data_IF_533211332920
#
_entry.id   IF_533211332920
#
_cell.length_a   1.000
_cell.length_b   1.000
_cell.length_c   1.000
_cell.angle_alpha   90.00
_cell.angle_beta   90.00
_cell.angle_gamma   90.00
#
_symmetry.space_group_name_H-M   'P 1'
#
loop_
_entity.id
_entity.type
_entity.pdbx_description
1 polymer ?
#
# COMPACT_ATOMS: atom_id res chain seq x y z
N UNK A 1 -10.02 35.27 0.67
CA UNK A 1 -8.64 35.19 0.26
C UNK A 1 -7.87 33.92 1.09
N UNK A 2 -7.80 32.57 0.52
CA UNK A 2 -6.95 31.58 1.07
C UNK A 2 -6.01 31.21 -0.15
N UNK A 3 -4.90 30.93 0.61
CA UNK A 3 -3.49 30.88 -0.73
C UNK A 3 -3.53 29.26 -1.04
N UNK A 4 -3.58 28.88 -1.88
CA UNK A 4 -3.54 27.34 -2.21
C UNK A 4 -2.06 26.69 -2.04
N UNK A 5 -1.85 26.45 -0.81
CA UNK A 5 -0.07 25.77 -1.05
C UNK A 5 0.08 24.67 -1.95
N UNK A 6 0.06 24.18 -3.15
CA UNK A 6 0.40 23.41 -3.54
C UNK A 6 2.09 22.60 -3.20
N UNK A 7 2.04 21.58 -2.68
CA UNK A 7 3.13 20.60 -2.48
C UNK A 7 3.71 19.91 -3.35
N UNK A 8 4.82 20.88 -3.97
CA UNK A 8 5.13 20.00 -5.38
C UNK A 8 6.17 18.68 -4.96
N UNK A 9 6.13 17.24 -5.38
CA UNK A 9 6.72 16.45 -4.95
C UNK A 9 7.95 16.56 -5.87
N UNK A 10 9.22 17.17 -5.36
CA UNK A 10 10.14 17.53 -6.40
C UNK A 10 10.88 15.67 -6.23
N UNK A 11 10.92 14.93 -7.19
CA UNK A 11 11.76 14.05 -7.93
C UNK A 11 13.23 14.44 -8.43
N UNK A 12 14.08 14.24 -7.65
CA UNK A 12 15.38 14.58 -7.88
C UNK A 12 15.75 13.92 -9.41
N UNK A 13 15.70 14.93 -10.58
CA UNK A 13 16.11 14.64 -11.92
C UNK A 13 17.82 14.50 -11.92
N UNK A 14 17.94 13.60 -11.86
CA UNK A 14 19.43 13.18 -12.11
C UNK A 14 20.19 14.05 -13.25
N UNK A 15 20.99 15.20 -13.31
CA UNK A 15 21.51 15.86 -13.87
C UNK A 15 22.76 14.98 -14.75
N UNK A 16 22.34 14.69 -16.19
CA UNK A 16 23.71 14.13 -16.81
C UNK A 16 24.43 15.38 -17.04
N UNK A 17 25.64 15.18 -16.33
CA UNK A 17 27.09 15.86 -16.77
C UNK A 17 27.52 15.39 -17.78
N UNK A 18 27.88 15.38 -18.82
CA UNK A 18 28.68 15.35 -19.99
C UNK A 18 30.13 15.28 -19.56
N UNK A 19 30.38 14.40 -19.35
CA UNK A 19 32.12 13.78 -18.72
C UNK A 19 32.37 12.93 -20.02
N UNK A 20 33.89 13.41 -20.46
CA UNK A 20 34.36 13.17 -21.41
C UNK A 20 34.59 11.82 -21.53
N UNK A 21 34.66 10.61 -22.60
CA UNK A 21 34.63 9.38 -23.02
C UNK A 21 35.77 8.60 -22.57
N UNK A 22 36.14 8.15 -21.63
CA UNK A 22 37.63 6.95 -21.23
C UNK A 22 37.26 5.90 -22.17
N UNK A 23 37.74 5.09 -22.59
CA UNK A 23 38.07 4.07 -23.00
C UNK A 23 36.96 2.99 -22.71
N UNK A 24 36.22 2.72 -23.08
CA UNK A 24 34.68 2.10 -22.09
C UNK A 24 34.98 -0.03 -22.43
N UNK A 25 36.05 -0.44 -21.30
CA UNK A 25 36.50 -1.49 -21.14
C UNK A 25 35.16 -2.08 -21.15
N UNK A 26 34.99 -3.52 -22.17
CA UNK A 26 33.53 -3.74 -22.22
C UNK A 26 33.60 -4.71 -20.91
N UNK A 27 31.89 -3.81 -19.98
CA UNK A 27 31.92 -4.91 -19.09
C UNK A 27 31.79 -6.67 -19.12
N UNK A 28 32.35 -6.87 -18.36
CA UNK A 28 31.95 -8.78 -18.52
C UNK A 28 30.57 -8.29 -18.40
N UNK A 29 29.86 -9.26 -19.05
CA UNK A 29 28.43 -9.91 -18.75
C UNK A 29 27.95 -10.70 -17.54
N UNK A 30 27.09 -9.80 -16.94
CA UNK A 30 26.48 -10.17 -15.49
C UNK A 30 26.72 -11.35 -15.57
N UNK A 31 27.12 -12.08 -14.31
CA UNK A 31 27.01 -13.70 -14.29
C UNK A 31 25.59 -14.06 -13.75
N UNK A 32 24.99 -14.93 -14.72
CA UNK A 32 23.62 -15.29 -14.12
C UNK A 32 23.56 -15.94 -12.36
N UNK A 33 24.18 -16.83 -12.82
CA UNK A 33 24.64 -17.14 -11.05
C UNK A 33 24.53 -15.99 -9.99
N UNK A 34 24.65 -15.11 -10.60
CA UNK A 34 25.41 -14.08 -9.65
C UNK A 34 23.72 -12.84 -9.42
N UNK A 35 23.35 -13.12 -10.28
CA UNK A 35 21.75 -12.68 -10.22
C UNK A 35 21.07 -13.64 -9.34
N UNK A 36 20.88 -14.98 -9.87
CA UNK A 36 19.87 -15.63 -8.89
C UNK A 36 20.24 -15.56 -7.65
N UNK A 37 21.59 -16.14 -7.13
CA UNK A 37 21.73 -15.57 -5.80
C UNK A 37 21.14 -14.41 -5.21
N UNK A 38 21.33 -13.53 -5.59
CA UNK A 38 21.17 -12.19 -5.45
C UNK A 38 19.44 -12.30 -5.16
N UNK A 39 18.77 -12.99 -5.62
CA UNK A 39 17.30 -13.19 -5.64
C UNK A 39 16.86 -13.97 -4.95
N UNK A 40 17.69 -14.99 -4.76
CA UNK A 40 17.40 -16.23 -3.46
C UNK A 40 17.61 -15.39 -2.46
N UNK A 41 19.10 -14.50 -2.14
CA UNK A 41 19.03 -13.83 -0.75
C UNK A 41 18.21 -12.83 -0.47
N UNK A 42 17.46 -12.11 -1.33
CA UNK A 42 16.17 -11.29 -1.57
C UNK A 42 15.02 -12.11 -0.94
N UNK A 43 14.74 -12.94 -1.80
CA UNK A 43 13.90 -14.12 -1.27
C UNK A 43 13.64 -14.72 0.30
N UNK A 44 15.43 -15.10 0.70
CA UNK A 44 15.31 -15.70 1.74
C UNK A 44 15.54 -14.83 3.07
N UNK A 45 15.97 -13.22 2.83
CA UNK A 45 15.82 -12.27 3.53
C UNK A 45 14.24 -11.54 4.16
N UNK A 46 13.47 -12.27 2.93
CA UNK A 46 11.84 -11.95 2.99
C UNK A 46 11.18 -12.84 4.14
N UNK A 47 11.58 -12.60 5.30
CA UNK A 47 11.02 -13.39 6.56
C UNK A 47 10.01 -13.96 6.58
N UNK A 48 8.55 -13.64 5.65
CA UNK A 48 7.57 -13.85 6.44
C UNK A 48 6.36 -13.56 4.65
N UNK A 49 6.25 -14.70 4.17
CA UNK A 49 5.08 -14.31 3.13
C UNK A 49 3.60 -14.13 3.52
N UNK A 50 3.09 -13.15 3.19
CA UNK A 50 1.38 -13.24 3.78
C UNK A 50 0.69 -13.71 2.57
N UNK A 51 -0.29 -14.13 2.78
CA UNK A 51 -1.36 -13.87 2.04
C UNK A 51 -2.21 -12.93 2.62
N UNK A 52 -3.31 -11.77 1.89
CA UNK A 52 -4.04 -11.01 1.78
C UNK A 52 -5.21 -11.19 1.82
N UNK A 53 -6.42 -11.65 2.63
CA UNK A 53 -7.60 -12.19 2.62
C UNK A 53 -8.82 -11.37 1.88
N UNK A 54 -9.59 -11.40 2.13
CA UNK A 54 -11.24 -10.85 2.22
C UNK A 54 -11.26 -9.43 3.48
N UNK A 55 -11.30 -8.38 3.11
CA UNK A 55 -11.98 -7.55 3.96
C UNK A 55 -12.88 -6.91 3.97
N UNK A 56 -12.92 -5.44 4.91
CA UNK A 56 -14.11 -4.58 5.25
C UNK A 56 -13.59 -3.31 5.05
N UNK A 57 -14.75 -2.55 4.68
CA UNK A 57 -14.50 -1.19 4.87
C UNK A 57 -15.81 -0.06 5.87
N UNK A 58 -15.21 0.58 6.49
CA UNK A 58 -16.36 1.56 7.00
C UNK A 58 -15.92 2.86 6.35
N UNK A 59 -17.10 3.52 6.02
CA UNK A 59 -17.41 4.67 5.08
C UNK A 59 -17.83 5.79 6.72
N UNK A 60 -17.18 6.60 6.90
CA UNK A 60 -18.12 7.36 7.86
C UNK A 60 -18.77 8.64 6.99
N UNK A 61 -19.26 8.69 5.77
CA UNK A 61 -20.28 9.14 5.31
C UNK A 61 -21.13 8.55 4.30
N UNK A 62 -22.19 8.65 3.68
CA UNK A 62 -22.89 8.42 2.71
C UNK A 62 -22.41 9.04 1.11
N UNK A 63 -22.41 7.93 0.23
CA UNK A 63 -22.10 8.35 -0.94
C UNK A 63 -22.76 9.65 -1.26
N UNK A 64 -21.89 10.64 -2.47
CA UNK A 64 -22.51 11.92 -2.37
C UNK A 64 -22.24 12.22 -3.61
N UNK A 65 -23.10 12.56 -4.73
CA UNK A 65 -22.66 13.50 -6.25
C UNK A 65 -21.81 14.45 -5.71
N UNK A 66 -21.60 15.29 -7.40
CA UNK A 66 -20.46 16.08 -7.34
C UNK A 66 -21.39 17.36 -6.90
N UNK A 67 -22.24 17.54 -6.68
CA UNK A 67 -23.08 18.56 -5.98
C UNK A 67 -23.29 18.57 -4.41
N UNK A 68 -22.51 17.45 -3.93
CA UNK A 68 -22.91 17.66 -2.64
C UNK A 68 -24.01 16.41 -2.14
N UNK A 69 -25.00 16.21 -2.83
CA UNK A 69 -26.07 15.69 -2.36
C UNK A 69 -25.71 13.95 -2.26
N UNK A 70 -26.47 14.08 -1.23
CA UNK A 70 -26.16 12.40 -0.53
C UNK A 70 -27.11 11.66 -1.36
N UNK A 71 -26.51 10.63 -2.18
CA UNK A 71 -27.07 9.47 -2.55
C UNK A 71 -28.27 8.85 -2.08
N UNK A 72 -29.57 8.98 -2.44
CA UNK A 72 -30.71 8.02 -1.35
C UNK A 72 -30.94 6.73 -1.66
N UNK A 73 -30.30 6.18 -3.18
CA UNK A 73 -30.41 4.86 -3.24
C UNK A 73 -29.43 3.89 -2.96
N UNK A 74 -27.90 4.62 -3.19
CA UNK A 74 -26.88 3.65 -3.49
C UNK A 74 -26.34 3.55 -2.01
N UNK A 75 -25.72 2.31 -1.72
CA UNK A 75 -24.77 1.99 -0.72
C UNK A 75 -23.26 2.15 -0.51
N UNK A 76 -22.51 2.23 0.32
CA UNK A 76 -21.15 1.35 -0.34
C UNK A 76 -21.34 0.02 -0.04
N UNK A 77 -20.70 -0.71 -0.45
CA UNK A 77 -20.29 -1.99 -0.58
C UNK A 77 -19.30 -1.91 0.72
N UNK A 78 -19.35 -2.65 1.87
CA UNK A 78 -18.42 -2.90 3.21
C UNK A 78 -17.84 -4.20 3.28
N UNK A 79 -18.48 -4.95 2.15
CA UNK A 79 -17.80 -6.31 2.29
C UNK A 79 -16.58 -6.32 0.73
N UNK A 80 -14.94 -6.09 1.29
CA UNK A 80 -14.38 -5.99 0.40
C UNK A 80 -13.77 -6.65 -0.41
N UNK A 81 -14.17 -8.06 -1.12
CA UNK A 81 -13.44 -9.15 -1.45
C UNK A 81 -12.51 -8.91 -2.24
N UNK A 82 -11.35 -9.75 -2.22
CA UNK A 82 -9.91 -9.57 -2.40
C UNK A 82 -9.15 -10.86 -2.27
N UNK A 83 -7.67 -11.07 -2.99
CA UNK A 83 -6.86 -11.47 -2.87
C UNK A 83 -5.51 -10.70 -2.80
N UNK A 84 -4.63 -10.84 -1.85
CA UNK A 84 -3.06 -10.17 -2.23
C UNK A 84 -2.02 -11.03 -1.60
N UNK A 85 -0.69 -10.96 -1.86
CA UNK A 85 0.40 -11.09 -1.26
C UNK A 85 0.98 -10.12 -0.76
N UNK A 86 1.65 -10.43 0.29
CA UNK A 86 2.55 -9.27 0.75
C UNK A 86 3.93 -10.07 1.75
N UNK A 87 4.76 -8.92 1.49
CA UNK A 87 6.35 -9.77 1.44
C UNK A 87 6.51 -8.88 2.90
N UNK A 88 7.16 -9.00 4.37
CA UNK A 88 7.76 -8.32 5.27
C UNK A 88 8.70 -8.73 5.46
N UNK A 89 9.89 -7.50 5.50
CA UNK A 89 11.47 -7.84 5.85
C UNK A 89 11.50 -7.16 6.90
N UNK A 90 12.32 -7.38 7.84
CA UNK A 90 12.70 -6.74 8.93
C UNK A 90 13.66 -5.89 8.67
N UNK A 91 14.03 -5.08 9.51
CA UNK A 91 15.18 -3.65 9.30
C UNK A 91 16.24 -4.36 10.64
N UNK A 92 17.31 -3.99 10.25
CA UNK A 92 18.57 -4.67 10.92
C UNK A 92 19.22 -3.17 10.88
N UNK A 93 20.16 -3.16 12.21
CA UNK A 93 21.14 -2.00 12.59
C UNK A 93 20.44 -0.81 12.81
N UNK A 94 20.62 0.37 12.23
CA UNK A 94 19.64 1.68 13.47
C UNK A 94 18.45 1.66 13.32
N UNK A 95 17.74 0.92 12.08
CA UNK A 95 16.53 0.39 12.01
C UNK A 95 15.51 -0.69 12.76
N UNK A 96 16.69 -1.04 13.68
CA UNK A 96 16.02 -2.35 14.42
C UNK A 96 14.78 -2.00 15.24
N UNK A 97 13.45 -3.19 14.83
CA UNK A 97 11.98 -2.68 15.50
C UNK A 97 11.66 -2.28 14.40
N UNK A 98 11.95 -1.89 12.99
CA UNK A 98 11.17 -1.26 12.09
C UNK A 98 10.94 -2.55 10.86
N UNK A 99 10.04 -2.91 10.46
CA UNK A 99 9.44 -3.59 9.29
C UNK A 99 9.33 -2.55 7.84
N UNK A 100 9.60 -3.45 6.74
CA UNK A 100 8.79 -2.92 5.86
C UNK A 100 7.71 -4.09 4.99
N UNK A 101 6.56 -3.53 4.59
CA UNK A 101 5.75 -4.75 4.23
C UNK A 101 5.40 -4.16 2.57
N UNK A 102 5.45 -4.94 1.37
CA UNK A 102 5.37 -4.76 0.14
C UNK A 102 4.26 -5.76 -0.28
N UNK A 103 3.14 -4.79 -0.91
CA UNK A 103 1.80 -5.63 -1.23
C UNK A 103 1.58 -5.55 -2.19
N UNK A 104 1.06 -6.42 -2.80
CA UNK A 104 0.18 -6.59 -4.23
C UNK A 104 -1.17 -7.27 -4.31
N UNK A 105 -2.31 -6.85 -5.13
CA UNK A 105 -3.23 -7.59 -4.63
C UNK A 105 -4.79 -6.98 -5.86
N UNK A 106 -5.28 -7.92 -5.82
CA UNK A 106 -6.84 -7.58 -5.99
C UNK A 106 -8.02 -7.27 -5.28
N UNK A 107 -8.90 -6.67 -5.53
CA UNK A 107 -9.95 -6.18 -4.65
C UNK A 107 -11.19 -5.71 -5.28
N UNK A 108 -12.50 -5.85 -4.72
CA UNK A 108 -13.47 -5.51 -5.11
C UNK A 108 -13.81 -4.33 -4.13
N UNK A 109 -13.81 -3.01 -4.65
CA UNK A 109 -13.82 -1.65 -3.82
C UNK A 109 -15.24 -1.32 -3.20
N UNK A 110 -15.37 -0.95 -2.57
CA UNK A 110 -16.72 0.03 -1.96
C UNK A 110 -18.04 0.47 -3.16
N UNK A 111 -17.54 1.05 -4.36
CA UNK A 111 -18.26 1.17 -5.13
C UNK A 111 -18.66 0.12 -6.27
N UNK A 112 -18.11 -1.43 -5.46
CA UNK A 112 -18.67 -2.71 -6.16
C UNK A 112 -17.83 -2.72 -7.35
N UNK A 113 -16.70 -1.95 -7.68
CA UNK A 113 -15.91 -1.96 -8.74
C UNK A 113 -14.51 -2.50 -8.39
N UNK A 114 -14.06 -3.59 -9.18
CA UNK A 114 -12.64 -4.64 -9.11
C UNK A 114 -11.42 -3.68 -9.64
N UNK A 115 -10.22 -3.48 -8.52
CA UNK A 115 -9.59 -2.70 -8.58
C UNK A 115 -8.11 -3.79 -8.15
N UNK A 116 -7.18 -2.91 -8.41
CA UNK A 116 -5.67 -2.96 -8.07
C UNK A 116 -5.47 -2.37 -6.88
N UNK A 117 -4.22 -2.65 -6.27
CA UNK A 117 -3.23 -2.30 -5.30
C UNK A 117 -2.13 -2.54 -5.44
N UNK A 118 -0.89 -1.47 -5.31
CA UNK A 118 0.17 -1.71 -4.81
C UNK A 118 0.50 -1.04 -3.86
N UNK A 119 1.45 -1.49 -2.90
CA UNK A 119 2.03 -1.01 -1.59
C UNK A 119 3.08 -1.07 -1.28
N UNK A 120 4.12 -0.33 -0.76
CA UNK A 120 5.24 -0.67 0.38
C UNK A 120 5.30 0.19 2.03
N UNK A 121 5.11 -0.46 2.98
CA UNK A 121 4.54 0.50 3.91
C UNK A 121 6.23 0.20 4.85
N UNK A 122 6.44 1.04 5.82
CA UNK A 122 7.52 1.21 6.89
C UNK A 122 6.67 1.32 8.25
N UNK A 123 7.16 0.82 9.12
CA UNK A 123 6.20 0.10 10.06
C UNK A 123 7.17 0.05 11.46
N UNK A 124 7.34 0.40 12.16
CA UNK A 124 7.78 0.15 13.37
C UNK A 124 6.94 -0.67 14.92
N UNK A 125 7.70 -2.03 14.95
CA UNK A 125 7.16 -2.49 16.17
C UNK A 125 6.85 -1.88 17.04
N UNK A 126 5.34 -1.79 17.49
CA UNK A 126 4.99 -0.86 18.75
C UNK A 126 5.01 -2.10 20.00
N UNK A 127 4.44 -3.43 19.82
CA UNK A 127 4.26 -4.37 20.63
C UNK A 127 4.93 -5.31 19.78
N UNK A 128 5.79 -6.23 20.79
CA UNK A 128 6.38 -7.91 20.49
C UNK A 128 6.22 -8.93 21.67
N UNK A 129 5.41 -9.30 21.31
CA UNK A 129 4.92 -10.28 22.85
C UNK A 129 4.92 -11.98 22.12
N UNK A 130 4.98 -12.61 23.02
CA UNK A 130 5.18 -14.55 22.81
C UNK A 130 3.83 -14.54 21.51
N UNK A 131 2.69 -14.20 22.29
CA UNK A 131 1.49 -14.61 21.73
C UNK A 131 0.84 -13.84 20.27
N UNK A 132 1.48 -12.37 20.52
CA UNK A 132 1.29 -11.27 19.27
C UNK A 132 2.14 -10.18 19.14
N UNK A 133 2.12 -9.38 17.43
CA UNK A 133 3.37 -8.51 17.51
C UNK A 133 2.15 -7.24 17.12
N UNK A 134 2.49 -6.14 17.19
CA UNK A 134 1.48 -5.05 16.91
C UNK A 134 2.82 -3.88 16.16
N UNK A 135 2.24 -4.06 14.92
CA UNK A 135 3.25 -2.52 13.99
C UNK A 135 2.23 -1.40 13.69
N UNK A 136 2.81 -0.62 13.49
CA UNK A 136 2.55 1.32 13.35
C UNK A 136 3.30 1.95 12.47
N UNK A 137 2.88 2.44 11.42
CA UNK A 137 3.36 3.22 10.65
C UNK A 137 2.71 3.58 9.53
N UNK A 138 3.08 4.19 8.48
CA UNK A 138 2.62 4.66 6.90
C UNK A 138 3.40 4.13 5.95
N UNK A 139 2.16 4.05 5.25
CA UNK A 139 2.67 2.89 3.63
C UNK A 139 2.39 4.06 2.19
N UNK A 140 3.49 4.02 1.44
CA UNK A 140 2.74 4.63 -0.16
C UNK A 140 2.26 3.52 -0.90
N UNK A 141 0.58 3.78 -1.39
CA UNK A 141 -0.01 3.29 -2.08
C UNK A 141 -0.04 3.46 -3.20
N UNK A 142 -0.04 2.78 -4.28
CA UNK A 142 -0.50 3.06 -5.61
C UNK A 142 -2.22 1.89 -6.15
N UNK A 143 -3.53 2.35 -5.98
CA UNK A 143 -4.88 2.11 -6.60
C UNK A 143 -4.70 2.24 -7.73
N UNK A 144 -5.47 1.08 -8.72
CA UNK A 144 -6.16 1.65 -10.02
C UNK A 144 -7.35 0.78 -9.70
N UNK A 145 -8.30 1.82 -9.73
CA UNK A 145 -9.81 1.48 -8.93
C UNK A 145 -10.63 3.32 -9.56
N UNK A 146 -12.10 2.76 -9.04
CA UNK A 146 -12.93 4.14 -9.52
C UNK A 146 -13.08 4.76 -8.24
N UNK A 147 -13.46 6.09 -8.60
CA UNK A 147 -13.37 6.87 -7.45
C UNK A 147 -14.92 7.50 -7.55
N UNK A 148 -16.48 6.81 -8.27
CA UNK A 148 -17.56 7.13 -8.28
C UNK A 148 -18.14 5.62 -9.21
N UNK A 149 -19.11 5.54 -8.92
CA UNK A 149 -20.33 4.74 -9.07
C UNK A 149 -20.18 4.62 -10.59
N UNK A 150 -19.92 3.38 -11.05
CA UNK A 150 -20.08 3.25 -12.84
C UNK A 150 -18.61 4.27 -13.24
N UNK A 151 -17.76 4.50 -12.54
CA UNK A 151 -16.74 5.87 -13.29
C UNK A 151 -15.66 4.53 -13.91
N UNK A 152 -14.89 5.62 -14.62
CA UNK A 152 -14.06 5.09 -14.83
C UNK A 152 -12.70 4.61 -13.64
N UNK A 153 -11.92 3.85 -14.30
CA UNK A 153 -10.75 3.34 -12.87
C UNK A 153 -9.61 4.69 -13.59
N UNK A 154 -9.03 5.21 -12.72
CA UNK A 154 -7.69 5.28 -12.43
C UNK A 154 -6.73 5.03 -11.45
N UNK A 155 -5.27 5.46 -11.65
CA UNK A 155 -4.61 5.43 -10.72
C UNK A 155 -4.56 6.57 -10.23
N UNK A 156 -4.56 6.00 -8.46
CA UNK A 156 -4.34 6.68 -7.57
C UNK A 156 -2.93 6.74 -6.70
N UNK A 157 -1.92 7.40 -6.47
CA UNK A 157 -1.38 7.70 -5.37
C UNK A 157 -1.69 7.95 -3.90
N UNK A 158 -1.27 7.34 -2.67
CA UNK A 158 -1.83 7.44 -1.08
C UNK A 158 -1.02 7.92 -1.08
N UNK A 159 -0.65 7.85 0.13
CA UNK A 159 0.22 7.38 1.59
C UNK A 159 -0.48 7.76 2.69
N UNK A 160 -0.65 6.57 3.28
CA UNK A 160 -1.84 6.33 4.15
C UNK A 160 -1.36 5.54 5.44
N UNK A 161 -1.67 5.97 6.87
CA UNK A 161 -1.60 4.82 8.06
C UNK A 161 -1.55 4.16 7.90
N UNK A 162 -0.99 2.99 8.58
CA UNK A 162 -1.48 1.54 8.61
C UNK A 162 -0.69 1.16 9.97
N UNK A 163 -2.08 0.55 10.59
CA UNK A 163 -1.34 -0.48 11.61
C UNK A 163 -1.77 -1.80 11.48
N UNK A 164 -1.02 -2.51 11.72
CA UNK A 164 -0.83 -3.97 11.48
C UNK A 164 -0.54 -5.03 12.74
N UNK A 165 -1.86 -5.84 13.28
CA UNK A 165 -1.92 -7.03 14.36
C UNK A 165 -1.18 -8.35 13.56
N UNK A 166 -0.35 -9.40 14.39
CA UNK A 166 -0.94 -11.03 14.24
C UNK A 166 -0.53 -11.19 15.62
N UNK A 167 -1.00 -12.82 14.85
CA UNK A 167 -1.30 -13.50 16.43
C UNK A 167 -0.14 -14.52 15.95
N UNK A 168 1.25 -14.75 17.19
CA UNK A 168 1.58 -15.60 16.01
C UNK A 168 1.75 -17.15 16.06
N UNK A 169 1.39 -17.68 17.05
CA UNK A 169 0.75 -19.29 17.24
C UNK A 169 -0.04 -19.40 15.56
N UNK A 170 -0.99 -19.04 15.28
CA UNK A 170 -1.73 -19.02 13.90
C UNK A 170 -1.62 -18.15 13.15
N UNK A 171 -0.30 -17.08 12.88
CA UNK A 171 -0.32 -16.94 11.98
C UNK A 171 -0.96 -15.52 11.31
N UNK A 172 -2.36 -15.65 11.61
CA UNK A 172 -3.74 -14.98 11.28
C UNK A 172 -3.49 -13.31 12.25
N UNK A 173 -3.79 -12.44 11.30
CA UNK A 173 -3.47 -11.31 10.95
C UNK A 173 -3.92 -10.21 10.41
N UNK A 174 -4.15 -9.29 11.06
CA UNK A 174 -5.08 -7.85 10.19
C UNK A 174 -4.17 -6.74 9.69
N UNK A 175 -4.41 -5.88 8.74
CA UNK A 175 -3.98 -4.84 8.47
C UNK A 175 -5.25 -4.03 8.76
N UNK A 176 -4.84 -2.60 9.05
CA UNK A 176 -5.65 -1.41 9.38
C UNK A 176 -5.57 -0.32 8.45
N UNK A 177 -5.86 -0.01 7.12
CA UNK A 177 -5.50 1.42 6.63
C UNK A 177 -6.47 2.38 6.81
N UNK A 178 -6.10 3.62 7.31
CA UNK A 178 -7.00 4.78 7.40
C UNK A 178 -7.35 5.59 6.54
N UNK A 179 -8.22 5.63 5.71
CA UNK A 179 -8.37 6.57 4.05
C UNK A 179 -8.88 7.95 5.10
N UNK A 180 -8.62 9.44 4.88
CA UNK A 180 -8.82 10.50 5.70
C UNK A 180 -9.47 11.08 4.20
N UNK A 181 -10.72 11.51 4.79
CA UNK A 181 -11.33 12.51 3.85
C UNK A 181 -10.79 13.22 2.72
N UNK A 182 -10.84 13.08 1.56
CA UNK A 182 -10.72 14.19 0.61
C UNK A 182 -11.29 14.52 -0.63
N UNK A 183 -11.03 15.66 -1.42
CA UNK A 183 -12.09 16.45 -2.88
C UNK A 183 -11.30 15.74 -3.82
N UNK A 184 -12.32 14.78 -4.79
CA UNK A 184 -11.36 15.09 -5.89
C UNK A 184 -12.40 15.56 -7.12
N UNK A 185 -11.99 16.03 -8.25
CA UNK A 185 -12.95 17.01 -8.97
C UNK A 185 -14.55 16.34 -9.13
N UNK A 186 -14.78 14.95 -9.10
CA UNK A 186 -16.00 14.35 -8.99
C UNK A 186 -16.81 14.61 -8.04
N UNK A 187 -16.40 15.03 -6.89
CA UNK A 187 -16.95 14.80 -5.80
C UNK A 187 -16.09 14.60 -4.26
N UNK A 188 -16.55 14.77 -2.85
CA UNK A 188 -16.06 14.45 -1.87
C UNK A 188 -15.99 13.14 -1.72
N UNK A 189 -14.77 12.50 -1.39
CA UNK A 189 -14.85 11.00 -1.44
C UNK A 189 -14.76 11.20 0.07
N UNK A 190 -15.40 10.17 1.10
CA UNK A 190 -15.36 10.18 2.01
C UNK A 190 -14.15 9.46 2.98
N UNK A 191 -13.66 9.38 4.64
CA UNK A 191 -13.45 8.84 5.44
C UNK A 191 -13.57 7.43 5.35
N UNK A 192 -12.33 6.33 4.89
CA UNK A 192 -12.92 5.08 5.48
C UNK A 192 -11.87 4.56 6.14
N UNK A 193 -12.13 3.65 6.88
CA UNK A 193 -11.61 2.88 7.85
C UNK A 193 -11.63 1.14 6.93
N UNK A 194 -10.72 0.91 6.71
CA UNK A 194 -10.35 -0.46 5.84
C UNK A 194 -9.60 -1.64 6.79
N UNK A 195 -10.14 -2.73 7.01
CA UNK A 195 -9.30 -3.71 7.51
C UNK A 195 -9.31 -5.28 6.84
N UNK A 196 -8.21 -5.53 6.73
CA UNK A 196 -8.17 -6.69 5.78
C UNK A 196 -7.38 -7.74 6.41
N UNK A 197 -7.84 -9.09 6.67
CA UNK A 197 -7.19 -9.89 7.33
C UNK A 197 -5.90 -10.56 6.77
N UNK A 198 -5.18 -11.47 7.07
CA UNK A 198 -3.85 -11.72 6.54
C UNK A 198 -3.75 -13.02 7.09
N UNK A 199 -3.02 -13.72 6.22
CA UNK A 199 -2.43 -15.45 7.07
C UNK A 199 -0.85 -15.47 6.47
N UNK A 200 -0.15 -15.57 7.34
CA UNK A 200 1.16 -15.36 7.30
C UNK A 200 1.98 -17.38 6.59
N UNK A 201 3.17 -17.73 6.58
CA UNK A 201 3.22 -18.85 6.10
C UNK A 201 4.68 -18.74 6.47
#
# INVERSE_FOLDING_TARGET
MFRTAALALLLPLACLAAGAASPVTPAAAPDPDAADKTLQEALASARHLTIQLPGMSHHFSRPADKNGNVSTGRKFNEQNWGIGIQLESALAGEWEGWVTKTSFGVLKDSLDAMGLYAGHTLQKRRVDRPAYSVDLGAGAFLFYRTLQFDGPHRLIPAVLPVLSAQHKATRLGLNIVAVPPFKVHSGKMPGVLYVQFTKAF
#
